data_IF_307065405035
#
_entry.id   IF_307065405035
#
_cell.length_a   1.000
_cell.length_b   1.000
_cell.length_c   1.000
_cell.angle_alpha   90.00
_cell.angle_beta   90.00
_cell.angle_gamma   90.00
#
_symmetry.space_group_name_H-M   'P 1'
#
loop_
_entity.id
_entity.type
_entity.pdbx_description
1 polymer ?
#
# COMPACT_ATOMS: atom_id res chain seq x y z
N UNK A 1 70.77 -43.92 3.95
CA UNK A 1 70.32 -43.71 3.27
C UNK A 1 69.18 -44.02 2.71
N UNK A 2 67.91 -44.63 3.36
CA UNK A 2 66.72 -45.23 2.61
C UNK A 2 65.70 -44.28 1.45
N UNK A 3 66.00 -44.22 0.03
CA UNK A 3 65.34 -43.85 -0.65
C UNK A 3 63.87 -44.43 -0.72
N UNK A 4 63.12 -43.76 -0.28
CA UNK A 4 61.82 -44.03 -0.05
C UNK A 4 61.04 -43.29 -1.72
N UNK A 5 61.57 -44.77 -2.21
CA UNK A 5 60.56 -44.81 -3.84
C UNK A 5 58.62 -44.38 -3.17
N UNK A 6 58.46 -43.41 -3.48
CA UNK A 6 56.74 -43.12 -3.85
C UNK A 6 56.79 -44.23 -5.03
N UNK A 7 55.48 -45.56 -4.61
CA UNK A 7 54.83 -45.70 -5.67
C UNK A 7 54.21 -45.17 -6.75
N UNK A 8 54.36 -44.85 -8.19
CA UNK A 8 53.95 -44.07 -9.38
C UNK A 8 52.19 -44.05 -8.89
N UNK A 9 51.92 -45.18 -8.22
CA UNK A 9 50.08 -45.04 -8.46
C UNK A 9 49.49 -44.50 -6.64
N UNK A 10 50.42 -44.32 -5.68
CA UNK A 10 50.04 -43.52 -4.78
C UNK A 10 50.38 -41.87 -5.18
N UNK A 11 51.48 -41.32 -6.18
CA UNK A 11 51.51 -40.09 -6.44
C UNK A 11 50.15 -39.98 -7.57
N UNK A 12 49.96 -40.87 -8.49
CA UNK A 12 48.61 -40.41 -9.53
C UNK A 12 47.29 -40.58 -8.15
N UNK A 13 47.08 -41.19 -7.41
CA UNK A 13 45.98 -41.27 -6.00
C UNK A 13 46.15 -39.67 -5.81
N UNK A 14 47.09 -39.39 -5.01
CA UNK A 14 47.17 -37.97 -4.31
C UNK A 14 46.97 -37.01 -4.91
N UNK A 15 47.16 -36.85 -6.82
CA UNK A 15 47.15 -35.63 -7.27
C UNK A 15 45.58 -36.02 -7.93
N UNK A 16 44.93 -37.11 -7.98
CA UNK A 16 43.37 -37.32 -8.69
C UNK A 16 42.69 -37.15 -7.30
N UNK A 17 42.91 -37.22 -6.11
CA UNK A 17 42.00 -36.76 -4.80
C UNK A 17 42.14 -34.75 -4.89
N UNK A 18 43.03 -34.63 -5.28
CA UNK A 18 44.04 -33.09 -5.13
C UNK A 18 42.63 -32.39 -5.91
N UNK A 19 42.89 -33.05 -7.19
CA UNK A 19 41.95 -32.18 -8.37
C UNK A 19 40.57 -32.30 -7.80
N UNK A 20 39.92 -34.03 -7.50
CA UNK A 20 38.53 -33.84 -6.87
C UNK A 20 37.84 -32.92 -5.73
N UNK A 21 39.34 -32.99 -5.08
CA UNK A 21 38.89 -31.68 -3.90
C UNK A 21 38.56 -30.00 -4.44
N UNK A 22 39.39 -29.80 -5.04
CA UNK A 22 39.44 -28.44 -5.87
C UNK A 22 38.34 -28.42 -6.92
N UNK A 23 37.53 -29.47 -7.64
CA UNK A 23 36.59 -29.05 -8.30
C UNK A 23 35.45 -28.89 -7.53
N UNK A 24 35.07 -29.69 -6.44
CA UNK A 24 34.31 -30.17 -5.46
C UNK A 24 33.74 -28.51 -4.74
N UNK A 25 35.51 -28.17 -4.36
CA UNK A 25 35.04 -26.44 -3.24
C UNK A 25 34.88 -25.95 -4.74
N UNK A 26 35.15 -25.48 -5.64
CA UNK A 26 34.83 -24.84 -6.92
C UNK A 26 33.30 -24.46 -7.12
N UNK A 27 32.90 -25.95 -7.51
CA UNK A 27 31.40 -26.19 -7.33
C UNK A 27 30.70 -25.48 -6.38
N UNK A 28 30.84 -25.96 -5.13
CA UNK A 28 30.24 -25.51 -4.12
C UNK A 28 30.73 -23.87 -3.74
N UNK A 29 31.58 -23.35 -4.30
CA UNK A 29 31.17 -21.90 -4.43
C UNK A 29 30.53 -21.08 -5.60
N UNK A 30 30.88 -21.66 -6.29
CA UNK A 30 29.98 -21.08 -7.50
C UNK A 30 28.38 -21.22 -7.16
N UNK A 31 27.44 -22.76 -6.74
CA UNK A 31 26.33 -22.36 -6.27
C UNK A 31 26.10 -21.92 -5.06
N UNK A 32 26.99 -21.69 -3.79
CA UNK A 32 26.45 -20.22 -2.95
C UNK A 32 26.47 -18.84 -3.68
N UNK A 33 27.13 -18.34 -4.38
CA UNK A 33 27.34 -17.34 -4.88
C UNK A 33 25.90 -17.51 -6.36
N UNK A 34 25.86 -18.57 -7.06
CA UNK A 34 24.69 -18.32 -7.90
C UNK A 34 23.13 -18.10 -7.05
N UNK A 35 23.06 -18.50 -5.76
CA UNK A 35 21.60 -18.40 -4.49
C UNK A 35 21.84 -16.80 -3.72
N UNK A 36 23.00 -16.83 -3.64
CA UNK A 36 23.21 -15.10 -3.25
C UNK A 36 22.87 -14.32 -4.34
N UNK A 37 23.14 -13.98 -5.87
CA UNK A 37 22.92 -13.43 -6.47
C UNK A 37 21.16 -12.90 -6.34
N UNK A 38 20.72 -14.52 -7.06
CA UNK A 38 19.38 -14.80 -6.91
C UNK A 38 18.60 -14.23 -6.16
N UNK A 39 19.24 -14.21 -4.65
CA UNK A 39 18.37 -13.98 -3.37
C UNK A 39 18.25 -12.59 -3.74
N UNK A 40 19.44 -12.23 -3.85
CA UNK A 40 19.64 -10.63 -3.83
C UNK A 40 18.96 -9.56 -5.06
N UNK A 41 18.69 -10.64 -6.04
CA UNK A 41 17.94 -9.67 -7.36
C UNK A 41 16.34 -10.52 -6.86
N UNK A 42 16.27 -11.05 -6.21
CA UNK A 42 14.67 -10.94 -5.70
C UNK A 42 14.26 -10.34 -4.70
N UNK A 43 15.39 -9.83 -3.84
CA UNK A 43 15.19 -8.84 -2.66
C UNK A 43 14.87 -7.53 -3.40
N UNK A 44 15.72 -6.81 -4.43
CA UNK A 44 15.27 -6.24 -5.35
C UNK A 44 14.64 -5.83 -5.61
N UNK A 45 13.99 -6.88 -6.58
CA UNK A 45 12.34 -6.74 -7.38
C UNK A 45 11.66 -6.24 -6.26
N UNK A 46 11.60 -6.80 -5.21
CA UNK A 46 10.69 -7.12 -4.56
C UNK A 46 10.44 -5.43 -3.79
N UNK A 47 11.49 -4.93 -3.29
CA UNK A 47 11.97 -3.84 -2.47
C UNK A 47 11.46 -2.72 -3.99
N UNK A 48 12.11 -3.05 -4.87
CA UNK A 48 11.25 -1.77 -6.48
C UNK A 48 9.47 -2.12 -6.32
N UNK A 49 9.08 -3.23 -6.01
CA UNK A 49 8.03 -3.14 -6.12
C UNK A 49 6.74 -2.86 -5.16
N UNK A 50 8.12 -2.85 -3.84
CA UNK A 50 6.68 -2.39 -2.63
C UNK A 50 7.13 -0.63 -2.36
N UNK A 51 8.67 -0.21 -2.98
CA UNK A 51 8.59 1.16 -3.09
C UNK A 51 7.95 1.36 -3.94
N UNK A 52 7.40 1.53 -5.31
CA UNK A 52 6.31 1.68 -6.00
C UNK A 52 5.52 1.59 -5.66
N UNK A 53 4.58 0.79 -5.02
CA UNK A 53 3.36 0.72 -4.31
C UNK A 53 3.15 1.58 -3.62
N UNK A 54 4.18 2.20 -2.51
CA UNK A 54 3.85 3.04 -1.32
C UNK A 54 4.03 4.31 -1.78
N UNK A 55 4.49 4.81 -3.17
CA UNK A 55 4.85 5.95 -3.63
C UNK A 55 3.28 6.00 -4.50
N UNK A 56 3.03 5.48 -4.60
CA UNK A 56 1.53 5.50 -5.69
C UNK A 56 0.50 5.00 -4.48
N UNK A 57 0.66 4.63 -3.35
CA UNK A 57 -0.69 4.87 -2.28
C UNK A 57 -0.59 6.28 -1.39
N UNK A 58 0.90 7.12 -1.25
CA UNK A 58 0.96 8.21 -0.76
C UNK A 58 0.62 9.11 -1.23
N UNK A 59 1.02 9.05 -2.71
CA UNK A 59 0.74 10.28 -3.59
C UNK A 59 -0.96 10.85 -3.72
N UNK A 60 -1.48 9.26 -3.44
CA UNK A 60 -3.36 9.34 -3.93
C UNK A 60 -3.77 9.50 -1.97
N UNK A 61 -3.15 9.08 -1.08
CA UNK A 61 -3.19 9.76 0.36
C UNK A 61 -3.33 11.48 0.39
N UNK A 62 -2.40 11.90 -0.06
CA UNK A 62 -2.04 13.18 0.02
C UNK A 62 -3.01 14.07 -0.42
N UNK A 63 -3.46 13.46 -1.50
CA UNK A 63 -4.95 14.89 -1.90
C UNK A 63 -5.94 14.61 -0.92
N UNK A 64 -5.95 13.63 -0.04
CA UNK A 64 -7.23 13.34 0.62
C UNK A 64 -6.60 14.00 2.14
N UNK A 65 -5.01 15.08 2.64
CA UNK A 65 -5.23 15.90 3.11
C UNK A 65 -5.74 17.57 2.47
N UNK A 66 -5.65 17.98 1.72
CA UNK A 66 -6.17 18.78 0.86
C UNK A 66 -7.35 19.01 1.32
N UNK A 67 -8.41 17.84 0.77
CA UNK A 67 -9.69 17.53 0.80
C UNK A 67 -9.72 17.65 2.27
N UNK A 68 -9.79 16.84 3.19
CA UNK A 68 -9.84 16.94 4.56
C UNK A 68 -9.37 18.34 5.53
N UNK A 69 -8.53 18.99 4.97
CA UNK A 69 -8.73 20.96 5.08
C UNK A 69 -9.46 21.47 4.71
N UNK A 70 -9.77 21.44 3.39
CA UNK A 70 -10.45 22.60 2.71
C UNK A 70 -12.68 22.01 3.67
N UNK A 71 -12.25 20.77 3.61
CA UNK A 71 -13.77 20.55 4.97
C UNK A 71 -13.34 20.86 6.24
N UNK A 72 -12.90 20.79 6.47
CA UNK A 72 -12.69 21.13 8.45
C UNK A 72 -12.57 22.90 8.43
N UNK A 73 -12.31 23.63 7.44
CA UNK A 73 -12.68 24.85 7.29
C UNK A 73 -14.16 25.63 6.79
N UNK A 74 -14.70 24.77 6.47
CA UNK A 74 -15.71 24.37 5.65
C UNK A 74 -16.73 23.41 5.41
N UNK A 75 -17.11 23.21 6.66
CA UNK A 75 -18.25 21.83 7.24
C UNK A 75 -19.72 21.89 6.64
N UNK A 76 -19.91 23.22 6.17
CA UNK A 76 -21.04 23.27 5.64
C UNK A 76 -21.12 22.98 3.77
N UNK A 77 -19.92 22.68 3.31
CA UNK A 77 -19.83 22.05 2.26
C UNK A 77 -21.12 21.20 1.17
N UNK A 78 -21.62 21.97 0.00
CA UNK A 78 -22.80 21.62 -0.39
C UNK A 78 -22.49 20.04 -1.47
N UNK A 79 -23.12 19.28 -2.00
CA UNK A 79 -23.16 18.60 -2.85
C UNK A 79 -22.45 18.87 -4.18
N UNK A 80 -22.61 20.05 -4.61
CA UNK A 80 -22.13 20.57 -5.73
C UNK A 80 -20.52 20.77 -5.90
N UNK A 81 -20.37 21.58 -4.36
CA UNK A 81 -19.23 21.96 -4.15
C UNK A 81 -17.98 21.09 -3.96
N UNK A 82 -18.83 19.74 -3.29
CA UNK A 82 -17.81 18.74 -2.55
C UNK A 82 -17.52 18.14 -4.24
N UNK A 83 -18.30 17.62 -5.29
CA UNK A 83 -18.34 17.25 -7.00
C UNK A 83 -17.39 18.43 -7.11
N UNK A 84 -17.61 19.63 -7.17
CA UNK A 84 -16.24 20.26 -7.97
C UNK A 84 -14.72 20.24 -7.90
N UNK A 85 -15.21 20.03 -6.41
CA UNK A 85 -13.33 19.75 -5.62
C UNK A 85 -13.13 18.30 -5.79
N UNK A 86 -13.77 17.78 -5.75
CA UNK A 86 -13.39 15.92 -6.13
C UNK A 86 -13.07 15.89 -7.10
N UNK A 87 -13.52 16.58 -8.65
CA UNK A 87 -13.52 16.54 -10.16
C UNK A 87 -12.11 16.67 -10.07
N UNK A 88 -11.74 18.45 -9.53
CA UNK A 88 -9.98 18.99 -9.71
C UNK A 88 -9.04 17.99 -9.17
N UNK A 89 -9.40 17.13 -7.91
CA UNK A 89 -8.26 16.34 -6.85
C UNK A 89 -8.41 14.84 -8.35
N UNK A 90 -9.20 14.63 -9.00
CA UNK A 90 -9.31 13.00 -9.69
C UNK A 90 -9.15 14.10 -11.14
N UNK A 91 -9.05 14.59 -11.54
CA UNK A 91 -8.45 15.39 -13.12
C UNK A 91 -7.50 14.42 -13.93
N UNK A 92 -5.82 14.44 -12.61
CA UNK A 92 -4.84 13.96 -13.27
C UNK A 92 -4.28 12.49 -12.20
N UNK A 93 -5.44 12.04 -12.09
CA UNK A 93 -4.84 10.99 -11.13
C UNK A 93 -5.81 9.58 -11.60
N UNK A 94 -4.69 8.24 -11.84
CA UNK A 94 -5.06 7.56 -12.62
C UNK A 94 -5.09 6.16 -11.38
N UNK A 95 -6.55 5.60 -11.48
CA UNK A 95 -7.09 4.30 -10.41
C UNK A 95 -7.78 4.64 -9.43
N UNK A 96 -7.56 6.21 -9.33
CA UNK A 96 -8.87 6.56 -7.64
C UNK A 96 -10.36 6.40 -8.50
N UNK A 97 -11.02 5.89 -8.01
CA UNK A 97 -12.01 5.08 -8.51
C UNK A 97 -13.34 6.07 -8.67
N UNK A 98 -13.33 6.57 -7.04
CA UNK A 98 -14.38 7.22 -6.28
C UNK A 98 -13.69 8.03 -5.08
N UNK A 99 -13.83 9.07 -4.70
CA UNK A 99 -13.97 9.60 -3.63
C UNK A 99 -15.14 9.94 -3.25
N UNK A 100 -15.10 10.01 -1.50
CA UNK A 100 -16.84 9.94 -0.52
C UNK A 100 -16.27 11.23 0.46
N UNK A 101 -17.85 11.51 1.01
CA UNK A 101 -17.69 12.33 1.91
C UNK A 101 -18.66 11.88 2.71
N UNK A 102 -18.54 11.73 3.96
CA UNK A 102 -19.17 11.10 5.16
C UNK A 102 -18.81 11.50 6.10
N UNK A 103 -20.69 12.11 6.77
CA UNK A 103 -20.75 12.66 7.94
C UNK A 103 -21.15 12.06 8.82
N UNK A 104 -20.83 12.15 9.81
CA UNK A 104 -20.47 11.21 11.09
C UNK A 104 -20.01 9.59 10.36
N UNK A 105 -21.10 8.76 10.59
CA UNK A 105 -20.56 7.63 9.86
C UNK A 105 -21.60 7.35 8.27
N UNK A 106 -21.98 8.06 8.30
CA UNK A 106 -23.17 7.97 6.97
C UNK A 106 -22.42 8.65 5.76
N UNK A 107 -22.29 7.57 4.72
CA UNK A 107 -22.12 8.54 3.16
C UNK A 107 -22.85 9.70 2.72
N UNK A 108 -22.40 10.55 2.96
CA UNK A 108 -23.53 12.06 2.47
C UNK A 108 -23.20 12.42 1.19
N UNK A 109 -21.92 12.45 0.38
CA UNK A 109 -21.54 12.57 -0.75
C UNK A 109 -20.45 11.65 -1.34
N UNK A 110 -20.75 11.37 -2.68
CA UNK A 110 -19.62 10.59 -3.78
C UNK A 110 -19.62 10.99 -4.91
N UNK A 111 -17.99 11.20 -5.30
CA UNK A 111 -18.08 11.60 -7.01
C UNK A 111 -17.08 10.41 -7.30
N UNK A 112 -17.29 9.92 -8.74
CA UNK A 112 -18.57 10.38 -9.53
C UNK A 112 -19.92 9.66 -8.88
N UNK A 113 -21.12 10.41 -9.39
CA UNK A 113 -22.15 9.97 -8.25
C UNK A 113 -22.54 8.83 -9.30
N UNK A 114 -22.63 8.78 -10.48
CA UNK A 114 -22.88 7.71 -11.79
C UNK A 114 -22.28 6.48 -11.38
N UNK A 115 -22.60 5.62 -10.97
CA UNK A 115 -22.41 4.36 -10.66
C UNK A 115 -22.27 3.52 -9.09
N UNK A 116 -22.52 4.62 -8.42
CA UNK A 116 -21.76 4.60 -6.85
C UNK A 116 -23.58 5.34 -6.25
N UNK A 117 -24.42 5.59 -6.64
CA UNK A 117 -25.95 5.81 -6.33
C UNK A 117 -26.22 5.54 -4.89
N UNK A 118 -26.36 3.99 -4.86
CA UNK A 118 -26.21 2.78 -3.88
C UNK A 118 -25.61 3.27 -2.44
N UNK A 119 -24.47 3.62 -2.75
CA UNK A 119 -23.56 4.08 -1.53
C UNK A 119 -23.83 5.31 -1.03
N UNK A 120 -24.55 6.34 -1.28
CA UNK A 120 -25.32 7.21 -0.54
C UNK A 120 -26.11 6.85 0.40
N UNK A 121 -25.94 7.44 2.02
CA UNK A 121 -26.62 6.66 2.88
C UNK A 121 -26.56 6.07 3.45
N UNK A 122 -25.61 5.24 3.22
CA UNK A 122 -25.14 3.51 3.54
C UNK A 122 -24.04 4.33 5.11
N UNK A 123 -24.53 3.74 6.28
CA UNK A 123 -23.65 3.54 7.18
C UNK A 123 -22.68 2.66 7.29
N UNK A 124 -21.72 3.06 7.30
CA UNK A 124 -20.24 2.85 7.11
C UNK A 124 -20.12 1.49 8.62
N UNK A 125 -20.88 1.73 9.45
CA UNK A 125 -20.82 1.22 10.84
C UNK A 125 -21.48 -0.52 10.46
N UNK A 126 -22.64 -0.21 9.97
CA UNK A 126 -23.36 -1.29 9.24
C UNK A 126 -22.31 -2.39 8.61
N UNK A 127 -21.61 -2.20 7.94
CA UNK A 127 -20.53 -2.94 7.56
C UNK A 127 -19.62 -3.83 8.27
N UNK A 128 -19.30 -4.80 8.09
CA UNK A 128 -18.50 -5.27 9.27
C UNK A 128 -16.75 -4.82 8.83
N UNK A 129 -16.66 -5.16 7.96
CA UNK A 129 -15.13 -4.65 7.55
C UNK A 129 -14.90 -3.17 7.55
N UNK A 130 -16.30 -2.41 7.18
CA UNK A 130 -15.57 -0.85 7.34
C UNK A 130 -15.90 0.15 8.79
N UNK A 131 -16.49 -0.96 9.66
CA UNK A 131 -16.73 -0.51 10.71
C UNK A 131 -15.02 -0.68 11.68
N UNK A 132 -14.19 -1.45 11.15
CA UNK A 132 -13.60 -1.50 11.96
C UNK A 132 -12.01 -0.69 11.61
N UNK A 133 -12.19 -0.49 10.29
CA UNK A 133 -11.75 0.63 9.48
C UNK A 133 -12.29 2.59 10.44
N UNK A 134 -13.43 2.48 10.34
CA UNK A 134 -13.92 3.87 11.00
C UNK A 134 -13.50 3.61 11.98
N UNK A 135 -13.71 2.85 12.93
CA UNK A 135 -13.43 2.99 14.69
C UNK A 135 -11.72 3.18 14.67
N UNK A 136 -11.00 2.38 13.98
CA UNK A 136 -9.38 2.85 14.13
C UNK A 136 -9.20 4.14 13.30
N UNK A 137 -9.85 4.67 12.77
CA UNK A 137 -9.52 5.88 12.09
C UNK A 137 -9.77 7.45 12.93
N UNK A 138 -11.00 6.88 13.39
CA UNK A 138 -11.57 7.62 14.50
C UNK A 138 -10.51 8.08 16.05
N UNK A 139 -10.36 6.69 16.45
CA UNK A 139 -9.21 6.31 17.53
C UNK A 139 -7.84 6.66 17.32
N UNK A 140 -7.50 6.60 16.48
CA UNK A 140 -6.11 6.37 16.19
C UNK A 140 -5.51 8.28 15.73
N UNK A 141 -6.67 9.00 15.03
CA UNK A 141 -6.76 10.02 14.38
C UNK A 141 -6.08 10.24 12.69
N UNK A 142 -6.02 9.09 12.68
CA UNK A 142 -5.10 8.55 11.37
C UNK A 142 -5.89 8.32 9.98
N UNK A 143 -5.63 8.42 8.54
CA UNK A 143 -5.61 7.77 7.83
C UNK A 143 -5.37 6.35 7.92
N UNK A 144 -6.41 5.43 7.50
CA UNK A 144 -6.72 3.84 7.62
C UNK A 144 -6.78 3.66 6.08
N UNK A 145 -6.13 2.60 5.68
CA UNK A 145 -5.73 1.73 4.18
C UNK A 145 -6.27 0.32 4.53
N UNK A 146 -7.85 0.14 3.73
CA UNK A 146 -7.78 -1.49 3.67
C UNK A 146 -7.79 -2.26 2.40
N UNK A 147 -7.45 -3.18 2.42
CA UNK A 147 -7.70 -4.18 1.04
C UNK A 147 -6.48 -4.71 0.78
N UNK A 148 -6.78 -5.22 -0.20
CA UNK A 148 -7.91 -5.73 -1.36
C UNK A 148 -9.01 -6.66 -0.89
N UNK A 149 -9.54 -5.69 -1.01
CA UNK A 149 -11.55 -6.28 -0.59
C UNK A 149 -12.37 -6.26 -1.13
N UNK A 150 -13.51 -6.74 -1.31
CA UNK A 150 -14.70 -6.53 -2.30
C UNK A 150 -15.25 -4.98 -1.98
N UNK A 151 -15.75 -4.53 -2.98
CA UNK A 151 -16.49 -3.37 -3.19
C UNK A 151 -17.85 -3.72 -3.28
N UNK A 152 -18.56 -2.53 -2.72
CA UNK A 152 -19.89 -2.71 -2.53
C UNK A 152 -20.35 -2.52 -4.02
N UNK A 153 -19.45 -1.81 -4.68
CA UNK A 153 -19.97 -1.79 -6.48
C UNK A 153 -19.59 -3.26 -7.34
N UNK A 154 -18.89 -4.28 -6.07
CA UNK A 154 -18.80 -5.73 -7.01
C UNK A 154 -17.31 -6.06 -7.39
N UNK A 155 -16.31 -4.98 -7.37
CA UNK A 155 -15.09 -5.07 -7.37
C UNK A 155 -14.42 -5.17 -6.69
N UNK A 156 -13.04 -5.58 -6.85
CA UNK A 156 -11.82 -5.71 -5.57
C UNK A 156 -10.83 -4.97 -5.54
N UNK A 157 -10.90 -3.43 -4.11
CA UNK A 157 -10.29 -2.47 -4.44
C UNK A 157 -9.53 -2.12 -2.98
N UNK A 158 -8.84 -1.17 -3.36
CA UNK A 158 -8.43 -0.90 -1.96
C UNK A 158 -9.26 0.53 -1.59
N UNK A 159 -9.28 0.47 -0.07
CA UNK A 159 -10.50 1.89 0.46
C UNK A 159 -9.23 2.22 1.71
N UNK A 160 -9.32 3.56 1.40
CA UNK A 160 -8.85 4.57 2.59
C UNK A 160 -10.05 5.29 3.11
N UNK A 161 -9.56 5.81 4.47
CA UNK A 161 -10.72 6.48 5.33
C UNK A 161 -9.77 7.39 6.16
N UNK A 162 -9.85 8.55 5.80
CA UNK A 162 -9.38 9.97 6.45
C UNK A 162 -10.43 10.76 7.64
N UNK A 163 -9.87 10.53 8.57
CA UNK A 163 -10.64 11.50 9.68
C UNK A 163 -10.53 12.80 9.20
N UNK A 164 -11.72 13.50 9.81
CA UNK A 164 -12.32 14.82 9.54
C UNK A 164 -12.70 15.39 11.38
N UNK A 165 -11.69 16.47 11.63
CA UNK A 165 -11.90 16.84 13.18
C UNK A 165 -12.08 18.58 12.79
N UNK A 166 -13.16 19.01 13.43
CA UNK A 166 -13.10 20.64 13.12
C UNK A 166 -12.36 20.70 14.05
N UNK A 167 -11.08 21.76 13.81
CA UNK A 167 -9.82 21.97 15.04
C UNK A 167 -10.15 23.66 14.71
N UNK A 168 -10.30 23.98 16.08
CA UNK A 168 -10.42 25.72 16.45
C UNK A 168 -9.41 26.10 15.98
N UNK A 169 -9.30 27.49 15.59
CA UNK A 169 -8.56 28.56 14.78
C UNK A 169 -7.39 28.50 16.20
N UNK A 170 -6.45 28.35 15.88
CA UNK A 170 -4.70 28.35 16.32
C UNK A 170 -4.44 27.23 17.23
N UNK A 171 -5.62 26.03 17.27
CA UNK A 171 -5.19 24.56 17.88
C UNK A 171 -4.33 23.74 17.04
N UNK A 172 -3.58 22.94 17.26
CA UNK A 172 -3.00 22.01 16.69
C UNK A 172 -4.09 20.99 15.86
N UNK A 173 -3.43 20.88 14.43
CA UNK A 173 -4.32 19.79 13.86
C UNK A 173 -4.60 18.82 14.36
N UNK A 174 -5.73 18.14 14.04
CA UNK A 174 -6.50 17.02 14.19
C UNK A 174 -7.20 17.11 15.80
N UNK A 175 -7.39 17.84 16.66
CA UNK A 175 -7.11 18.12 18.29
C UNK A 175 -8.58 17.83 18.51
N UNK A 176 -9.32 18.82 17.26
CA UNK A 176 -11.02 18.94 17.55
C UNK A 176 -11.57 18.05 17.35
N UNK A 177 -12.90 18.39 17.20
CA UNK A 177 -14.42 17.15 17.44
C UNK A 177 -14.27 16.76 16.15
N UNK A 178 -14.38 15.36 16.33
CA UNK A 178 -14.37 14.37 15.04
C UNK A 178 -16.25 14.93 14.14
N UNK A 179 -16.01 15.44 12.91
CA UNK A 179 -16.88 15.72 12.42
C UNK A 179 -17.60 14.47 11.18
N UNK A 180 -16.29 14.19 11.01
CA UNK A 180 -16.60 13.13 9.87
C UNK A 180 -15.16 12.01 9.07
N UNK A 181 -15.38 11.35 8.04
CA UNK A 181 -14.37 10.71 7.58
C UNK A 181 -14.54 11.60 5.97
N UNK A 182 -13.38 11.79 4.95
CA UNK A 182 -13.62 11.44 3.55
C UNK A 182 -12.50 9.79 3.16
N UNK A 183 -12.73 9.80 1.92
CA UNK A 183 -12.54 8.26 1.74
C UNK A 183 -12.33 8.03 0.22
N UNK A 184 -11.27 7.72 -0.25
CA UNK A 184 -10.62 7.20 -1.64
C UNK A 184 -11.17 5.70 -2.13
N UNK A 185 -11.50 5.34 -2.86
CA UNK A 185 -11.86 3.74 -3.71
C UNK A 185 -11.23 3.46 -4.78
N UNK A 186 -9.73 3.30 -4.57
CA UNK A 186 -8.52 2.65 -5.81
C UNK A 186 -8.58 1.28 -6.23
N UNK A 187 -8.99 1.21 -7.61
CA UNK A 187 -9.06 -0.35 -8.11
C UNK A 187 -7.89 -1.12 -7.99
N UNK A 188 -7.64 -2.30 -7.71
CA UNK A 188 -6.37 -2.87 -7.68
C UNK A 188 -5.30 -3.22 -8.84
N UNK A 189 -6.36 -2.95 -10.05
CA UNK A 189 -5.20 -3.03 -10.77
C UNK A 189 -4.87 -2.52 -11.55
N UNK A 190 -4.91 -0.59 -11.06
CA UNK A 190 -4.01 0.36 -11.14
C UNK A 190 -2.56 0.72 -10.04
N UNK A 191 -3.33 -0.07 -8.76
CA UNK A 191 -2.11 -0.01 -7.83
C UNK A 191 -0.49 -1.08 -8.48
N UNK A 192 -0.90 -2.22 -9.23
CA UNK A 192 0.08 -3.12 -9.71
C UNK A 192 0.58 -2.92 -10.90
N UNK A 193 0.36 -2.23 -11.55
CA UNK A 193 0.62 -1.61 -13.32
C UNK A 193 1.78 -0.98 -12.67
#
# INVERSE_FOLDING_TARGET
MKNFQISPYLAAISASVVILTGVCLLDRSQQQRFWEYNRASTLNQLSTVRSKLEGSLNSRLFLMRGLVASISNNPNISAAEFAATARILLANQTGIRSIALVKGTRIAYIYPLVGNESAIGVDLTTIPQQRQMVAEAIETRKTVLAGPMKLIEGNIGFISRSPIFLTPPGAAPETGVFWGLTGIVIDRDTILK
#
